data_IF_526947388425
#
_entry.id   IF_526947388425
#
_cell.length_a   1.000
_cell.length_b   1.000
_cell.length_c   1.000
_cell.angle_alpha   90.00
_cell.angle_beta   90.00
_cell.angle_gamma   90.00
#
_symmetry.space_group_name_H-M   'P 1'
#
loop_
_entity.id
_entity.type
_entity.pdbx_description
1 polymer ?
#
# COMPACT_ATOMS: atom_id res chain seq x y z
N UNK A 1 6.03 40.82 0.90
CA UNK A 1 4.91 39.59 1.34
C UNK A 1 6.65 38.69 0.57
N UNK A 2 7.02 37.81 1.59
CA UNK A 2 8.04 36.67 0.68
C UNK A 2 7.01 35.57 0.16
N UNK A 3 7.63 35.42 -0.96
CA UNK A 3 6.98 34.32 -2.07
C UNK A 3 7.77 33.11 -1.52
N UNK A 4 7.05 32.39 -0.66
CA UNK A 4 7.00 30.77 -0.41
C UNK A 4 8.25 30.40 -1.51
N UNK A 5 9.42 29.41 -0.90
CA UNK A 5 9.86 28.89 -2.11
C UNK A 5 9.46 28.30 -2.76
N UNK A 6 9.50 28.07 -4.11
CA UNK A 6 8.93 26.79 -5.43
C UNK A 6 8.61 25.87 -5.00
N UNK A 7 9.64 25.32 -4.05
CA UNK A 7 9.76 23.49 -4.05
C UNK A 7 8.50 23.97 -2.61
N UNK A 8 8.47 24.34 -2.04
CA UNK A 8 7.07 24.07 -0.52
C UNK A 8 5.87 24.32 -1.16
N UNK A 9 6.03 25.60 -2.25
CA UNK A 9 4.11 25.34 -3.10
C UNK A 9 3.64 24.28 -3.84
N UNK A 10 5.28 23.57 -4.21
CA UNK A 10 5.09 22.34 -5.26
C UNK A 10 4.53 21.24 -4.10
N UNK A 11 5.24 20.86 -3.20
CA UNK A 11 4.84 19.78 -2.07
C UNK A 11 3.24 20.25 -1.16
N UNK A 12 3.23 21.28 -1.23
CA UNK A 12 2.09 21.75 -0.35
C UNK A 12 0.78 21.48 -1.86
N UNK A 13 0.73 21.57 -3.06
CA UNK A 13 -0.09 20.85 -4.39
C UNK A 13 0.21 19.92 -4.09
N UNK A 14 1.02 18.99 -4.15
CA UNK A 14 1.61 17.06 -4.44
C UNK A 14 0.38 16.96 -3.44
N UNK A 15 0.74 17.08 -2.37
CA UNK A 15 -0.06 16.50 -0.76
C UNK A 15 -1.74 16.93 -1.19
N UNK A 16 -1.96 18.28 -1.45
CA UNK A 16 -3.32 18.14 -2.01
C UNK A 16 -3.85 17.48 -2.53
N UNK A 17 -3.26 17.28 -3.98
CA UNK A 17 -3.50 16.53 -4.45
C UNK A 17 -3.83 14.95 -3.93
N UNK A 18 -3.09 14.27 -3.39
CA UNK A 18 -2.77 12.92 -2.44
C UNK A 18 -4.44 12.91 -1.96
N UNK A 19 -4.61 14.04 -1.20
CA UNK A 19 -5.68 13.93 -0.24
C UNK A 19 -6.92 13.70 -1.03
N UNK A 20 -7.41 14.44 -2.19
CA UNK A 20 -8.41 14.71 -3.04
C UNK A 20 -8.40 13.65 -3.46
N UNK A 21 -7.38 12.68 -4.29
CA UNK A 21 -7.56 11.14 -4.97
C UNK A 21 -8.13 10.29 -3.73
N UNK A 22 -7.52 10.47 -2.88
CA UNK A 22 -7.83 9.36 -1.63
C UNK A 22 -9.64 9.29 -1.25
N UNK A 23 -9.95 10.65 -0.98
CA UNK A 23 -11.50 11.13 -0.75
C UNK A 23 -11.97 10.99 -1.80
N UNK A 24 -11.71 11.07 -3.28
CA UNK A 24 -12.18 10.53 -4.18
C UNK A 24 -12.49 8.63 -4.88
N UNK A 25 -11.62 8.10 -3.71
CA UNK A 25 -11.32 7.12 -4.05
C UNK A 25 -12.29 6.30 -3.02
N UNK A 26 -12.32 6.87 -1.94
CA UNK A 26 -13.12 6.57 -0.90
C UNK A 26 -14.46 7.01 -0.83
N UNK A 27 -14.91 7.43 -1.55
CA UNK A 27 -15.89 7.99 -1.77
C UNK A 27 -17.14 7.14 -2.92
N UNK A 28 -16.24 6.68 -3.87
CA UNK A 28 -16.43 5.75 -4.96
C UNK A 28 -16.31 3.93 -4.34
N UNK A 29 -15.61 3.30 -3.49
CA UNK A 29 -15.88 2.42 -2.55
C UNK A 29 -16.24 2.19 -1.26
N UNK A 30 -16.83 3.23 -1.30
CA UNK A 30 -18.07 3.50 0.15
C UNK A 30 -17.23 2.80 1.15
N UNK A 31 -15.75 3.68 1.42
CA UNK A 31 -15.08 3.37 2.74
C UNK A 31 -14.87 4.96 3.42
N UNK A 32 -14.58 4.31 4.72
CA UNK A 32 -14.37 5.84 5.66
C UNK A 32 -13.00 5.86 5.93
N UNK A 33 -12.69 7.07 6.00
CA UNK A 33 -11.46 7.51 5.97
C UNK A 33 -11.22 8.02 7.37
N UNK A 34 -10.31 7.46 8.09
CA UNK A 34 -10.13 7.34 9.99
C UNK A 34 -9.09 8.17 10.37
N UNK A 35 -8.41 8.88 9.22
CA UNK A 35 -6.83 9.80 9.42
C UNK A 35 -6.15 8.87 9.44
N UNK A 36 -5.78 7.49 8.80
CA UNK A 36 -4.91 6.49 9.27
C UNK A 36 -4.04 6.41 7.79
N UNK A 37 -3.17 5.57 7.48
CA UNK A 37 -2.38 5.58 6.07
C UNK A 37 -3.20 4.28 5.88
N UNK A 38 -3.50 4.56 4.23
CA UNK A 38 -4.23 4.03 3.00
C UNK A 38 -3.50 2.86 2.22
N UNK A 39 -3.33 1.54 2.63
CA UNK A 39 -2.25 0.42 2.23
C UNK A 39 -3.31 -0.39 1.60
N UNK A 40 -2.63 -0.56 0.07
CA UNK A 40 -3.10 -1.02 -0.92
C UNK A 40 -2.76 -2.12 -1.45
N UNK A 41 -3.25 -3.17 -2.33
CA UNK A 41 -2.38 -4.22 -2.87
C UNK A 41 -3.43 -3.81 -4.66
N UNK A 42 -2.30 -4.07 -5.86
CA UNK A 42 -2.90 -4.14 -7.29
C UNK A 42 -1.83 -5.56 -7.44
N UNK A 43 -2.13 -6.18 -7.48
CA UNK A 43 -1.43 -7.54 -7.76
C UNK A 43 -2.42 -9.33 -8.56
N UNK A 44 -1.59 -9.88 -8.93
CA UNK A 44 -2.04 -11.11 -9.28
C UNK A 44 -2.11 -11.56 -7.92
N UNK A 45 -3.41 -12.60 -7.40
CA UNK A 45 -3.86 -12.60 -6.34
C UNK A 45 -3.28 -14.60 -5.65
N UNK A 46 -1.97 -14.33 -5.71
CA UNK A 46 -1.58 -15.74 -5.63
C UNK A 46 -0.59 -16.04 -4.59
N UNK A 47 -0.49 -17.03 -4.17
CA UNK A 47 0.95 -17.08 -2.90
C UNK A 47 2.39 -16.46 -3.15
N UNK A 48 2.86 -16.95 -4.27
CA UNK A 48 4.08 -16.20 -4.84
C UNK A 48 4.06 -14.76 -4.68
N UNK A 49 2.54 -13.90 -4.46
CA UNK A 49 2.58 -12.24 -3.97
C UNK A 49 2.78 -12.34 -2.29
N UNK A 50 3.50 -13.09 -1.45
CA UNK A 50 3.00 -13.09 -0.20
C UNK A 50 1.65 -12.71 0.48
N UNK A 51 0.63 -13.12 0.01
CA UNK A 51 -0.40 -12.63 0.41
C UNK A 51 -1.20 -13.82 1.56
N UNK A 52 -0.62 -15.34 1.65
CA UNK A 52 -1.12 -15.45 2.97
C UNK A 52 0.06 -14.62 4.06
N UNK A 53 1.19 -13.83 4.33
CA UNK A 53 1.46 -12.95 5.12
C UNK A 53 0.76 -11.76 5.17
N UNK A 54 -0.44 -11.65 3.74
CA UNK A 54 -1.11 -10.38 4.26
C UNK A 54 -2.41 -10.65 4.80
N UNK A 55 -2.87 -12.18 4.72
CA UNK A 55 -3.98 -12.17 5.54
C UNK A 55 -3.66 -12.68 7.21
N UNK A 56 -2.55 -12.80 7.65
CA UNK A 56 -2.54 -12.63 9.26
C UNK A 56 -2.31 -11.36 9.14
N UNK A 57 -1.93 -10.42 8.81
CA UNK A 57 -1.55 -8.77 8.97
C UNK A 57 -2.59 -8.13 9.01
N UNK A 58 -3.60 -8.09 8.19
CA UNK A 58 -4.94 -7.50 7.98
C UNK A 58 -5.75 -7.15 9.09
N UNK A 59 -6.49 -8.20 9.56
CA UNK A 59 -7.22 -7.46 11.08
C UNK A 59 -6.07 -6.72 12.07
N UNK A 60 -5.63 -7.42 12.66
CA UNK A 60 -4.92 -6.36 13.62
C UNK A 60 -4.88 -5.07 13.27
N UNK A 61 -3.95 -4.52 11.68
CA UNK A 61 -4.10 -3.71 10.81
C UNK A 61 -5.27 -3.04 10.44
N UNK A 62 -6.48 -3.39 10.68
CA UNK A 62 -7.82 -3.01 10.47
C UNK A 62 -8.28 -2.31 12.00
N UNK A 63 -7.79 -3.01 12.82
CA UNK A 63 -8.13 -3.32 14.23
C UNK A 63 -7.21 -1.80 14.43
N UNK A 64 -6.63 -1.30 13.79
CA UNK A 64 -5.44 -0.10 13.82
C UNK A 64 -6.12 1.34 13.54
N UNK A 65 -7.37 0.82 12.62
CA UNK A 65 -8.29 1.52 11.77
C UNK A 65 -7.40 2.47 10.35
N UNK A 66 -6.55 1.95 10.26
CA UNK A 66 -6.31 1.69 9.03
C UNK A 66 -7.12 1.64 7.88
N UNK A 67 -7.11 2.00 6.48
CA UNK A 67 -7.86 1.56 5.56
C UNK A 67 -7.08 0.46 4.42
N UNK A 68 -7.92 -0.68 4.00
CA UNK A 68 -6.91 -0.84 3.23
C UNK A 68 -8.07 -1.19 1.35
N UNK A 69 -7.52 -1.36 0.83
CA UNK A 69 -7.80 -1.43 -0.86
C UNK A 69 -6.62 -2.82 -1.67
N UNK A 70 -7.70 -3.91 -1.74
CA UNK A 70 -7.25 -4.37 -2.81
C UNK A 70 -7.65 -4.94 -4.15
N UNK A 71 -7.19 -4.99 -5.28
CA UNK A 71 -7.36 -5.20 -6.56
C UNK A 71 -7.09 -6.18 -7.15
N UNK A 72 -7.20 -7.14 -7.79
CA UNK A 72 -6.63 -8.38 -8.61
C UNK A 72 -7.80 -9.81 -8.60
N UNK A 73 -7.20 -10.34 -9.28
CA UNK A 73 -7.74 -11.84 -9.38
C UNK A 73 -6.38 -12.98 -9.24
N UNK A 74 -6.86 -14.05 -9.24
CA UNK A 74 -6.12 -15.44 -9.22
C UNK A 74 -6.60 -16.47 -8.07
N UNK A 75 -6.45 -16.88 -7.32
CA UNK A 75 -5.94 -18.18 -6.21
C UNK A 75 -8.04 -17.54 -5.79
N UNK A 76 -8.79 -18.82 -5.93
CA UNK A 76 -10.13 -18.61 -5.46
C UNK A 76 -10.05 -18.55 -3.18
N UNK A 77 -8.59 -19.59 -2.93
CA UNK A 77 -8.71 -19.00 -1.97
C UNK A 77 -8.37 -17.73 -1.05
N UNK A 78 -7.31 -16.99 -2.07
CA UNK A 78 -7.34 -15.75 -1.15
C UNK A 78 -8.22 -15.01 -1.75
N UNK A 79 -8.95 -14.89 -2.87
CA UNK A 79 -10.04 -14.15 -2.93
C UNK A 79 -11.42 -13.98 -2.34
N UNK A 80 -11.86 -15.45 -1.64
CA UNK A 80 -12.75 -15.40 -0.81
C UNK A 80 -12.19 -15.63 0.89
N UNK A 81 -11.19 -15.35 1.44
CA UNK A 81 -10.48 -14.84 2.52
C UNK A 81 -10.27 -13.59 2.39
N UNK A 82 -9.88 -12.91 1.42
CA UNK A 82 -10.21 -11.34 1.24
C UNK A 82 -11.40 -11.08 2.04
N UNK A 83 -12.18 -11.65 1.11
CA UNK A 83 -13.61 -11.08 1.00
C UNK A 83 -14.32 -11.20 2.35
N UNK A 84 -14.20 -12.40 3.01
CA UNK A 84 -14.17 -12.33 4.32
C UNK A 84 -13.94 -11.36 5.12
N UNK A 85 -12.45 -11.04 5.14
CA UNK A 85 -12.17 -10.41 6.42
C UNK A 85 -12.89 -8.98 5.72
N UNK A 86 -12.95 -8.46 4.11
CA UNK A 86 -14.10 -7.16 3.95
C UNK A 86 -15.14 -7.45 4.59
N UNK A 87 -15.87 -8.13 4.52
CA UNK A 87 -17.24 -8.15 5.55
C UNK A 87 -17.30 -8.31 6.76
N UNK A 88 -16.20 -8.24 7.41
CA UNK A 88 -16.05 -8.06 8.95
C UNK A 88 -15.47 -6.65 9.02
N UNK A 89 -14.89 -5.97 8.62
CA UNK A 89 -14.30 -4.56 8.04
C UNK A 89 -15.06 -3.62 6.70
N UNK A 90 -16.42 -3.95 6.84
CA UNK A 90 -16.81 -2.64 5.69
C UNK A 90 -16.64 -1.62 5.35
N UNK A 91 -16.22 -1.01 6.14
CA UNK A 91 -16.29 0.80 6.35
C UNK A 91 -15.02 0.97 6.10
N UNK A 92 -14.15 -0.39 6.34
CA UNK A 92 -12.06 0.33 6.36
C UNK A 92 -11.78 -0.49 5.29
N UNK A 93 -12.21 -1.16 4.84
CA UNK A 93 -11.43 -2.67 3.48
C UNK A 93 -12.46 -2.48 2.66
N UNK A 94 -11.49 -2.16 1.34
CA UNK A 94 -12.22 -2.35 0.45
C UNK A 94 -11.47 -3.53 -0.64
N UNK A 95 -12.51 -4.51 -1.55
CA UNK A 95 -11.87 -5.44 -2.74
C UNK A 95 -12.59 -5.23 -3.71
N UNK A 96 -11.68 -5.48 -5.26
CA UNK A 96 -12.46 -5.78 -6.44
C UNK A 96 -11.62 -6.84 -7.15
N UNK A 97 -12.13 -7.91 -7.28
CA UNK A 97 -11.61 -9.01 -7.81
C UNK A 97 -11.89 -9.11 -9.62
N UNK A 98 -11.10 -8.75 -9.87
CA UNK A 98 -10.56 -8.90 -11.39
C UNK A 98 -10.02 -7.73 -12.00
N UNK A 99 -9.71 -7.98 -13.18
CA UNK A 99 -9.17 -6.58 -13.87
C UNK A 99 -9.20 -5.51 -13.97
N UNK A 100 -9.12 -4.24 -13.45
CA UNK A 100 -9.42 -2.79 -13.95
C UNK A 100 -8.43 -1.70 -14.06
N UNK A 101 -8.31 -1.40 -15.02
CA UNK A 101 -6.52 -0.37 -15.10
C UNK A 101 -7.39 1.17 -14.76
N UNK A 102 -8.63 1.55 -14.86
CA UNK A 102 -8.61 3.11 -14.73
C UNK A 102 -9.11 2.83 -12.75
N UNK A 103 -9.27 1.68 -12.05
CA UNK A 103 -9.12 1.64 -10.37
C UNK A 103 -8.32 1.37 -10.08
N UNK A 104 -7.05 0.66 -11.27
CA UNK A 104 -5.64 0.18 -10.30
C UNK A 104 -4.72 1.44 -10.33
N UNK A 105 -4.95 2.92 -11.49
CA UNK A 105 -4.35 4.08 -11.09
C UNK A 105 -5.37 4.54 -9.61
N UNK A 106 -6.40 4.93 -9.98
CA UNK A 106 -6.93 5.41 -8.68
C UNK A 106 -6.37 5.17 -7.59
N UNK A 107 -6.06 3.64 -7.37
CA UNK A 107 -5.20 3.27 -6.50
C UNK A 107 -4.45 3.19 -6.02
N UNK A 108 -3.58 3.41 -7.13
CA UNK A 108 -1.78 3.81 -6.58
C UNK A 108 -2.03 5.38 -6.44
N UNK A 109 -3.14 6.20 -7.38
CA UNK A 109 -2.74 7.40 -6.84
C UNK A 109 -3.33 8.07 -5.46
N UNK A 110 -4.07 7.14 -4.71
CA UNK A 110 -4.80 7.66 -3.58
C UNK A 110 -4.23 6.66 -2.78
N UNK A 111 -2.99 6.27 -2.96
CA UNK A 111 -1.81 4.94 -1.93
C UNK A 111 -0.91 5.57 -0.97
N UNK A 112 -1.22 5.13 0.24
CA UNK A 112 -0.41 5.86 1.00
C UNK A 112 1.21 4.99 1.20
N UNK A 113 0.88 3.61 1.31
CA UNK A 113 1.66 2.56 1.44
C UNK A 113 1.15 1.55 0.39
N UNK A 114 1.98 0.51 -0.67
CA UNK A 114 1.57 0.45 -1.13
C UNK A 114 2.15 -1.36 -0.84
N UNK A 115 1.72 -2.60 -0.59
CA UNK A 115 2.01 -3.59 -0.24
C UNK A 115 2.78 -4.72 -1.54
N UNK A 116 3.77 -4.80 -1.06
CA UNK A 116 4.48 -6.48 -2.19
C UNK A 116 5.47 -7.17 -1.45
N UNK A 117 4.37 -7.61 -0.38
CA UNK A 117 5.30 -8.75 0.39
C UNK A 117 5.77 -9.96 0.01
N UNK A 118 6.17 -10.29 -1.59
CA UNK A 118 6.34 -11.55 -2.84
C UNK A 118 7.70 -12.39 -1.96
N UNK A 119 7.04 -13.56 -2.10
CA UNK A 119 7.77 -14.49 -2.04
C UNK A 119 8.98 -14.69 -2.81
N UNK A 120 9.08 -14.23 -3.97
CA UNK A 120 9.46 -14.39 -5.14
C UNK A 120 9.64 -13.19 -6.16
N UNK A 121 10.13 -12.46 -6.19
CA UNK A 121 10.12 -11.19 -7.34
C UNK A 121 10.98 -10.48 -8.16
N UNK A 122 11.27 -11.37 -9.82
CA UNK A 122 12.47 -11.31 -10.26
C UNK A 122 13.05 -9.32 -10.42
N UNK A 123 11.72 -8.92 -10.90
CA UNK A 123 11.87 -7.82 -11.20
C UNK A 123 11.07 -6.88 -10.64
N UNK A 124 9.81 -7.10 -10.23
CA UNK A 124 8.71 -6.09 -9.83
C UNK A 124 8.60 -5.03 -10.69
N UNK A 125 6.96 -4.56 -10.95
CA UNK A 125 7.07 -3.26 -11.77
C UNK A 125 5.68 -2.24 -10.70
N UNK A 126 5.48 -2.87 -10.29
CA UNK A 126 4.45 -2.09 -9.09
C UNK A 126 4.94 -1.15 -8.09
N UNK A 127 5.87 -1.27 -7.20
CA UNK A 127 7.01 -0.97 -6.55
C UNK A 127 7.49 0.56 -7.34
N UNK A 128 7.93 0.32 -9.07
CA UNK A 128 8.11 1.54 -9.56
C UNK A 128 6.33 2.46 -9.78
N UNK A 129 5.79 1.86 -10.17
CA UNK A 129 4.36 2.67 -10.34
C UNK A 129 3.92 3.28 -8.99
N UNK A 130 3.99 2.87 -8.08
CA UNK A 130 3.87 3.42 -6.27
C UNK A 130 4.75 4.78 -6.32
N UNK A 131 5.76 4.35 -6.82
CA UNK A 131 6.86 5.50 -6.82
C UNK A 131 6.53 6.74 -7.17
N UNK A 132 6.15 6.15 -8.70
CA UNK A 132 5.94 7.42 -9.61
C UNK A 132 4.59 7.84 -9.04
N UNK A 133 3.43 7.60 -8.28
CA UNK A 133 2.41 8.30 -8.02
C UNK A 133 2.48 8.74 -6.99
N UNK A 134 3.51 8.60 -5.95
CA UNK A 134 3.92 8.93 -4.71
C UNK A 134 3.62 8.28 -3.52
N UNK A 135 3.30 6.95 -3.65
CA UNK A 135 3.03 5.78 -2.69
C UNK A 135 4.62 5.32 -2.27
N UNK A 136 4.58 5.15 -0.72
CA UNK A 136 6.10 4.66 -0.49
C UNK A 136 5.51 2.55 -0.44
N UNK A 137 6.12 1.96 -1.41
CA UNK A 137 6.30 0.57 -1.52
C UNK A 137 6.57 0.05 -0.01
N UNK A 138 5.71 -1.02 0.74
CA UNK A 138 6.34 -1.80 1.42
C UNK A 138 6.72 -3.34 1.23
N UNK A 139 7.80 -3.47 0.85
CA UNK A 139 8.21 -4.72 0.45
C UNK A 139 9.17 -5.72 1.06
N UNK A 140 8.94 -7.12 0.59
CA UNK A 140 9.71 -7.99 0.86
C UNK A 140 11.30 -7.95 -0.05
N UNK A 141 12.46 -7.52 0.89
CA UNK A 141 13.31 -7.40 0.68
C UNK A 141 14.23 -8.74 -0.44
N UNK A 142 13.88 -8.86 -1.53
CA UNK A 142 14.10 -10.09 -2.41
C UNK A 142 13.86 -9.36 -4.01
N UNK A 143 14.73 -9.83 -4.74
CA UNK A 143 15.30 -9.79 -5.87
C UNK A 143 15.12 -8.86 -6.42
N UNK A 144 14.60 -7.94 -7.66
CA UNK A 144 14.52 -6.77 -7.78
C UNK A 144 13.64 -5.60 -6.98
N UNK A 145 13.28 -6.40 -6.04
CA UNK A 145 12.46 -5.18 -4.87
C UNK A 145 14.24 -4.68 -4.24
N UNK A 146 14.69 -5.30 -4.13
CA UNK A 146 16.00 -4.84 -3.20
C UNK A 146 17.02 -4.08 -3.99
N UNK A 147 16.70 -3.70 -5.51
CA UNK A 147 17.20 -2.41 -6.45
C UNK A 147 16.48 -1.44 -6.50
N UNK A 148 15.61 -1.36 -6.22
CA UNK A 148 15.10 -0.50 -6.31
C UNK A 148 14.12 0.45 -5.30
N UNK A 149 13.65 -0.37 -3.77
CA UNK A 149 13.26 -0.02 -2.97
C UNK A 149 14.33 0.30 -1.79
N UNK A 150 14.96 0.80 -1.38
CA UNK A 150 15.88 1.69 0.21
C UNK A 150 14.75 1.94 1.25
N UNK A 151 15.00 1.03 1.66
CA UNK A 151 14.06 0.74 3.29
C UNK A 151 14.14 1.96 4.46
N UNK A 152 13.33 3.10 4.49
CA UNK A 152 13.31 3.67 5.59
C UNK A 152 14.17 3.38 7.22
N UNK A 153 15.19 3.72 7.46
CA UNK A 153 15.62 3.58 8.82
C UNK A 153 16.01 4.92 9.29
N UNK A 154 16.10 5.08 10.76
CA UNK A 154 16.00 6.88 11.05
C UNK A 154 16.65 7.62 10.86
N UNK A 155 18.13 6.83 10.18
CA UNK A 155 19.03 7.75 9.67
C UNK A 155 19.55 7.79 8.45
N UNK A 156 18.52 7.21 7.72
CA UNK A 156 18.71 7.69 5.91
C UNK A 156 17.21 8.39 5.50
N UNK A 157 16.78 9.07 5.95
CA UNK A 157 15.29 9.90 5.60
C UNK A 157 15.29 10.68 4.30
N UNK A 158 16.21 10.80 3.66
CA UNK A 158 16.86 11.59 2.60
C UNK A 158 16.80 10.81 1.62
N UNK A 159 17.44 9.50 1.72
CA UNK A 159 17.33 8.42 0.58
C UNK A 159 16.74 7.17 0.64
N UNK A 160 15.74 7.42 1.77
CA UNK A 160 14.55 6.11 1.74
C UNK A 160 13.67 6.45 0.78
N UNK A 161 12.85 5.41 0.26
CA UNK A 161 12.02 5.94 -0.76
C UNK A 161 10.54 4.65 -0.57
N UNK A 162 10.65 3.92 0.49
CA UNK A 162 9.71 2.66 1.06
C UNK A 162 10.26 2.46 2.22
N UNK A 163 9.75 1.15 2.71
CA UNK A 163 9.91 0.33 4.06
C UNK A 163 10.01 -1.28 3.43
N UNK A 164 10.69 -1.77 3.78
CA UNK A 164 11.15 -3.49 3.92
C UNK A 164 11.33 -4.20 5.06
N UNK A 165 11.09 -5.25 4.83
CA UNK A 165 11.26 -6.61 5.65
C UNK A 165 11.93 -7.82 5.02
N UNK A 166 12.74 -8.42 5.62
CA UNK A 166 13.74 -9.51 5.39
C UNK A 166 13.23 -11.01 5.38
N UNK A 167 12.44 -11.63 7.04
CA UNK A 167 11.69 -12.76 6.86
C UNK A 167 10.73 -12.89 6.12
N UNK A 168 10.76 -14.20 5.38
CA UNK A 168 9.16 -14.29 4.90
C UNK A 168 8.08 -14.67 5.99
N UNK A 169 7.87 -13.86 6.75
CA UNK A 169 6.95 -13.83 8.05
C UNK A 169 6.10 -13.05 8.51
N UNK A 170 4.49 -13.22 9.09
CA UNK A 170 3.71 -12.00 9.20
C UNK A 170 4.19 -11.21 10.08
N UNK A 171 4.52 -11.49 10.83
CA UNK A 171 5.37 -10.86 12.16
C UNK A 171 6.04 -9.80 11.66
N UNK A 172 6.92 -9.69 10.59
CA UNK A 172 7.35 -9.07 10.11
C UNK A 172 6.95 -8.25 9.23
N UNK A 173 6.00 -8.82 8.50
CA UNK A 173 5.44 -7.84 7.22
C UNK A 173 4.28 -6.98 8.83
N UNK A 174 4.00 -7.27 9.99
CA UNK A 174 2.87 -6.37 10.39
C UNK A 174 3.64 -5.83 11.21
N UNK A 175 4.79 -5.83 11.53
CA UNK A 175 5.66 -4.80 12.15
C UNK A 175 6.46 -3.66 11.71
N UNK A 176 6.32 -3.84 9.95
CA UNK A 176 6.90 -2.92 9.25
C UNK A 176 5.97 -2.47 8.91
N UNK A 177 3.99 -2.77 8.75
CA UNK A 177 3.38 -2.07 8.37
C UNK A 177 2.83 -0.53 9.73
N UNK A 178 3.15 -1.44 11.16
CA UNK A 178 3.22 -0.85 12.04
C UNK A 178 3.51 0.56 12.25
N UNK A 179 5.37 0.24 11.92
CA UNK A 179 6.45 1.09 11.72
C UNK A 179 5.78 2.41 10.23
N UNK A 180 5.21 1.82 9.37
CA UNK A 180 4.83 2.45 8.32
C UNK A 180 3.65 3.67 8.95
N UNK A 181 3.09 3.11 9.96
CA UNK A 181 2.03 3.84 10.18
C UNK A 181 2.26 5.33 11.37
N UNK A 182 3.48 5.25 11.50
CA UNK A 182 4.02 6.48 12.59
C UNK A 182 4.66 7.38 12.23
N UNK A 183 5.07 6.94 10.41
CA UNK A 183 6.14 7.59 9.84
C UNK A 183 5.01 8.68 9.29
#
# INVERSE_FOLDING_TARGET
IDTMPEEIDILIREKIQLEMNKKALFQKLHIQDEGKPLFTIVSRLTSQKGLDLVLYALRPLLEMHANVVILGSGERYFEQEFEKIRAEYPSLMAIYIGYNDELAHQIYAASDVFLMPSLFEPCGIGQLIALRYGALPLVRMVGGLNDTVVPYILDNRKDANGFGFYAYHATALFDTMKWAMQC
#
